data_IF_247584474556
#
_entry.id   IF_247584474556
#
_cell.length_a   1.000
_cell.length_b   1.000
_cell.length_c   1.000
_cell.angle_alpha   90.00
_cell.angle_beta   90.00
_cell.angle_gamma   90.00
#
_symmetry.space_group_name_H-M   'P 1'
#
loop_
_entity.id
_entity.type
_entity.pdbx_description
1 polymer ?
#
# COMPACT_ATOMS: atom_id res chain seq x y z
N UNK A 1 -22.87 23.51 -5.83
CA UNK A 1 -22.00 22.39 -6.25
C UNK A 1 -21.86 21.16 -5.42
N UNK A 2 -22.21 19.72 -5.74
CA UNK A 2 -22.36 18.66 -4.71
C UNK A 2 -21.09 18.07 -4.11
N UNK A 3 -20.18 18.30 -2.90
CA UNK A 3 -19.24 17.71 -2.98
C UNK A 3 -18.45 16.49 -3.57
N UNK A 4 -17.38 15.97 -4.26
CA UNK A 4 -16.26 14.98 -4.71
C UNK A 4 -15.73 14.51 -3.34
N UNK A 5 -15.79 13.33 -3.08
CA UNK A 5 -14.90 12.63 -2.21
C UNK A 5 -13.63 12.09 -3.23
N UNK A 6 -12.68 12.02 -1.99
CA UNK A 6 -11.36 12.07 -2.82
C UNK A 6 -10.51 11.15 -3.72
N UNK A 7 -11.69 10.21 -4.38
CA UNK A 7 -11.06 9.08 -5.28
C UNK A 7 -10.51 7.99 -4.73
N UNK A 8 -9.94 8.08 -3.26
CA UNK A 8 -9.14 7.21 -3.16
C UNK A 8 -9.59 5.86 -2.92
N UNK A 9 -10.83 6.00 -2.72
CA UNK A 9 -11.81 4.76 -2.31
C UNK A 9 -11.38 3.79 -1.51
N UNK A 10 -11.15 4.51 -0.39
CA UNK A 10 -10.08 3.81 0.71
C UNK A 10 -10.86 2.68 1.42
N UNK A 11 -12.71 2.75 1.39
CA UNK A 11 -13.38 1.90 1.74
C UNK A 11 -13.37 2.11 3.31
N UNK A 12 -13.21 3.17 4.00
CA UNK A 12 -12.87 3.43 5.56
C UNK A 12 -14.56 3.79 6.37
N UNK A 13 -15.43 4.60 5.30
CA UNK A 13 -16.67 5.02 5.04
C UNK A 13 -17.36 3.38 5.29
N UNK A 14 -17.52 2.26 5.04
CA UNK A 14 -18.13 1.08 4.58
C UNK A 14 -18.72 1.16 3.18
N UNK A 15 -18.29 2.25 2.31
CA UNK A 15 -18.38 1.31 0.68
C UNK A 15 -17.50 1.74 0.00
N UNK A 16 -17.36 0.18 -0.83
CA UNK A 16 -16.71 -0.19 -1.67
C UNK A 16 -15.93 1.17 -2.14
N UNK A 17 -16.54 1.77 -2.79
CA UNK A 17 -15.51 3.06 -3.45
C UNK A 17 -16.15 4.50 -3.40
N UNK A 18 -15.72 5.27 -3.58
CA UNK A 18 -16.02 6.83 -3.06
C UNK A 18 -17.27 7.16 -4.53
N UNK A 19 -17.13 6.21 -5.72
CA UNK A 19 -18.49 6.59 -6.30
C UNK A 19 -20.08 6.02 -5.55
N UNK A 20 -19.84 4.72 -5.38
CA UNK A 20 -20.36 3.83 -4.60
C UNK A 20 -21.31 4.40 -3.30
N UNK A 21 -20.28 4.81 -2.46
CA UNK A 21 -20.49 6.04 -1.21
C UNK A 21 -21.67 7.01 -1.48
N UNK A 22 -20.86 7.96 -2.79
CA UNK A 22 -21.90 8.55 -3.26
C UNK A 22 -23.29 8.39 -3.59
N UNK A 23 -23.36 7.34 -4.11
CA UNK A 23 -24.60 6.54 -4.66
C UNK A 23 -25.46 6.34 -3.20
N UNK A 24 -24.79 5.76 -2.28
CA UNK A 24 -25.79 5.26 -1.13
C UNK A 24 -26.07 6.94 -0.46
N UNK A 25 -25.11 7.91 -0.41
CA UNK A 25 -25.65 8.95 0.03
C UNK A 25 -26.66 10.09 -1.09
N UNK A 26 -26.89 9.43 -1.92
CA UNK A 26 -27.83 10.25 -3.03
C UNK A 26 -29.12 9.09 -2.94
N UNK A 27 -29.12 7.76 -2.57
CA UNK A 27 -30.26 7.22 -1.98
C UNK A 27 -30.52 7.38 -0.59
N UNK A 28 -30.13 8.07 0.30
CA UNK A 28 -30.37 8.68 1.60
C UNK A 28 -30.10 7.99 2.70
N UNK A 29 -29.23 6.90 2.14
CA UNK A 29 -28.53 5.52 2.87
C UNK A 29 -27.97 5.75 4.16
N UNK A 30 -27.14 7.07 3.86
CA UNK A 30 -25.69 7.80 4.32
C UNK A 30 -25.82 9.13 4.28
N UNK A 31 -24.75 10.01 4.77
CA UNK A 31 -24.88 11.08 5.02
C UNK A 31 -22.63 11.38 4.34
N UNK A 32 -22.78 12.45 3.78
CA UNK A 32 -21.41 12.83 3.24
C UNK A 32 -20.62 12.57 4.08
N UNK A 33 -20.65 13.40 5.82
CA UNK A 33 -19.57 13.38 6.65
C UNK A 33 -19.25 11.80 7.43
N UNK A 34 -20.06 10.71 6.71
CA UNK A 34 -20.21 9.16 6.98
C UNK A 34 -18.07 8.90 6.05
N UNK A 35 -18.19 9.96 5.24
CA UNK A 35 -16.72 9.82 4.86
C UNK A 35 -15.74 10.29 5.39
N UNK A 36 -14.43 9.57 5.97
CA UNK A 36 -13.64 9.91 7.25
C UNK A 36 -12.70 11.44 6.16
N UNK A 37 -13.05 11.47 5.16
CA UNK A 37 -12.30 12.43 4.16
C UNK A 37 -13.47 13.73 3.37
N UNK A 38 -13.93 14.17 4.17
CA UNK A 38 -15.80 15.02 3.90
C UNK A 38 -14.93 15.93 4.70
N UNK A 39 -15.24 17.27 3.04
CA UNK A 39 -15.25 18.60 3.86
C UNK A 39 -16.60 19.29 3.17
N UNK A 40 -17.02 20.40 3.33
CA UNK A 40 -18.04 21.28 2.63
C UNK A 40 -17.16 21.82 2.09
N UNK A 41 -17.84 21.93 0.58
CA UNK A 41 -17.10 22.40 -0.61
C UNK A 41 -16.55 23.33 -1.03
N UNK A 42 -15.94 23.75 -1.94
CA UNK A 42 -15.90 24.13 -3.54
C UNK A 42 -14.41 23.99 -4.69
N UNK A 43 -14.67 22.88 -5.08
CA UNK A 43 -13.89 23.24 -6.47
C UNK A 43 -13.28 21.80 -6.96
N UNK A 44 -13.09 21.87 -8.16
CA UNK A 44 -12.31 20.67 -9.48
C UNK A 44 -11.40 19.57 -8.91
N UNK A 45 -11.17 18.54 -8.96
CA UNK A 45 -9.75 18.04 -8.63
C UNK A 45 -9.35 17.52 -10.49
N UNK A 46 -9.04 19.03 -11.58
CA UNK A 46 -7.77 18.72 -12.01
C UNK A 46 -7.02 17.93 -12.47
N UNK A 47 -6.40 17.23 -13.33
CA UNK A 47 -5.12 16.56 -13.64
C UNK A 47 -4.38 16.31 -12.44
N UNK A 48 -5.08 15.09 -11.70
CA UNK A 48 -4.19 14.98 -10.49
C UNK A 48 -2.52 15.25 -10.50
N UNK A 49 -1.87 16.18 -10.09
CA UNK A 49 -0.42 16.25 -9.71
C UNK A 49 0.41 15.14 -10.45
N UNK A 50 1.07 14.87 -10.77
CA UNK A 50 1.71 13.74 -11.01
C UNK A 50 3.03 13.42 -10.03
N UNK A 51 2.87 13.60 -8.90
CA UNK A 51 3.54 14.23 -7.94
C UNK A 51 3.61 13.49 -6.73
N UNK A 52 3.87 13.00 -5.92
CA UNK A 52 3.81 12.73 -4.17
C UNK A 52 3.01 13.84 -3.74
N UNK A 53 2.94 14.04 -2.32
CA UNK A 53 2.03 15.16 -1.31
C UNK A 53 3.29 15.91 -0.85
N UNK A 54 4.58 15.72 -1.27
CA UNK A 54 5.45 16.76 -1.70
C UNK A 54 5.89 17.64 -2.76
N UNK A 55 5.57 17.23 -4.04
CA UNK A 55 5.34 18.12 -5.65
C UNK A 55 6.74 16.80 -5.85
N UNK A 56 6.95 15.50 -5.62
CA UNK A 56 8.24 14.60 -6.18
C UNK A 56 7.65 13.91 -7.12
N UNK A 57 7.84 13.86 -8.49
CA UNK A 57 7.54 13.37 -9.78
C UNK A 57 7.73 11.81 -9.19
N UNK A 58 6.89 10.82 -9.73
CA UNK A 58 7.32 9.48 -10.32
C UNK A 58 7.20 9.04 -10.79
N UNK A 59 8.03 7.58 -11.40
CA UNK A 59 7.72 7.04 -12.72
C UNK A 59 7.06 6.20 -12.89
N UNK A 60 6.36 5.42 -11.98
CA UNK A 60 5.16 4.31 -11.91
C UNK A 60 4.53 4.40 -10.70
N UNK A 61 3.19 3.82 -10.69
CA UNK A 61 2.75 3.21 -8.80
C UNK A 61 2.49 2.12 -9.24
N UNK A 62 2.64 1.65 -8.13
CA UNK A 62 2.87 -0.11 -7.82
C UNK A 62 1.24 -0.82 -7.53
N UNK A 63 0.91 -0.69 -8.15
CA UNK A 63 -0.44 -1.35 -7.93
C UNK A 63 -0.61 -3.20 -7.42
N UNK A 64 -1.72 -3.72 -7.34
CA UNK A 64 -2.03 -5.28 -7.06
C UNK A 64 -1.89 -6.00 -7.89
N UNK A 65 -0.78 -7.23 -7.27
CA UNK A 65 -1.68 -8.24 -8.40
C UNK A 65 -3.01 -8.50 -8.41
N UNK A 66 -3.71 -9.31 -10.03
CA UNK A 66 -5.17 -9.30 -9.45
C UNK A 66 -5.02 -10.56 -8.95
N UNK A 67 -6.57 -9.70 -8.05
CA UNK A 67 -6.73 -10.85 -6.69
C UNK A 67 -6.56 -10.75 -5.41
N UNK A 68 -5.25 -9.64 -5.14
CA UNK A 68 -4.66 -9.84 -4.22
C UNK A 68 -5.29 -8.24 -3.35
N UNK A 69 -5.17 -7.79 -2.36
CA UNK A 69 -5.82 -6.42 -1.82
C UNK A 69 -5.06 -5.41 -1.95
N UNK A 70 -3.80 -5.97 -2.04
CA UNK A 70 -2.40 -4.72 -2.16
C UNK A 70 -1.37 -5.12 -2.79
N UNK A 71 0.05 -4.34 -3.37
CA UNK A 71 0.90 -4.73 -3.76
C UNK A 71 1.29 -5.42 -2.15
N UNK A 72 2.78 -6.64 -2.99
CA UNK A 72 3.11 -7.23 -1.73
C UNK A 72 3.89 -6.52 -1.58
N UNK A 73 4.21 -6.60 0.25
CA UNK A 73 5.26 -5.67 0.92
C UNK A 73 6.40 -7.29 1.09
N UNK A 74 7.81 -6.90 1.16
CA UNK A 74 8.61 -7.70 1.32
C UNK A 74 9.44 -7.33 2.17
N UNK A 75 8.98 -7.45 3.63
CA UNK A 75 9.74 -7.11 5.36
C UNK A 75 10.82 -7.99 5.74
N UNK A 76 11.62 -7.60 6.31
CA UNK A 76 12.47 -8.22 7.67
C UNK A 76 12.05 -7.58 9.16
N UNK A 77 11.34 -8.09 9.43
CA UNK A 77 11.76 -7.89 11.22
C UNK A 77 13.13 -7.57 11.59
N UNK A 78 13.35 -6.44 12.38
CA UNK A 78 14.47 -6.17 13.09
C UNK A 78 15.42 -7.42 13.80
N UNK A 79 14.52 -8.09 14.36
CA UNK A 79 14.52 -9.39 14.91
C UNK A 79 14.37 -10.72 14.34
N UNK A 80 14.80 -11.16 13.05
CA UNK A 80 14.07 -12.31 12.58
C UNK A 80 14.20 -13.20 13.47
N UNK A 81 14.76 -13.35 14.25
CA UNK A 81 14.55 -15.14 14.72
C UNK A 81 13.14 -15.07 15.47
N UNK A 82 12.13 -13.44 15.61
CA UNK A 82 10.75 -13.89 15.86
C UNK A 82 9.67 -14.38 15.25
N UNK A 83 10.33 -14.75 13.84
CA UNK A 83 9.39 -14.90 12.94
C UNK A 83 9.31 -16.57 13.83
N UNK A 84 10.56 -17.43 13.74
CA UNK A 84 10.32 -18.45 14.64
C UNK A 84 9.59 -18.78 16.12
N UNK A 85 10.40 -17.87 16.73
CA UNK A 85 9.61 -17.87 17.91
C UNK A 85 8.70 -17.82 18.52
N UNK A 86 8.00 -17.10 17.81
CA UNK A 86 6.22 -16.71 18.06
C UNK A 86 5.66 -17.28 16.98
N UNK A 87 6.11 -18.31 16.15
CA UNK A 87 5.48 -19.55 14.91
C UNK A 87 4.45 -18.16 14.05
N UNK A 88 5.07 -17.21 13.48
CA UNK A 88 4.45 -16.69 12.38
C UNK A 88 4.56 -17.23 11.11
N UNK A 89 3.08 -17.46 10.77
CA UNK A 89 3.02 -18.11 9.61
C UNK A 89 1.46 -17.42 8.96
N UNK A 90 1.52 -18.07 7.19
CA UNK A 90 0.42 -17.70 6.49
C UNK A 90 -0.48 -17.00 7.31
N UNK A 91 -1.32 -16.27 6.79
CA UNK A 91 -2.74 -15.61 7.05
C UNK A 91 -2.10 -14.78 8.97
N UNK A 92 -1.00 -14.88 9.16
CA UNK A 92 -1.27 -13.90 10.62
C UNK A 92 -1.02 -12.42 10.53
N UNK A 93 -1.51 -11.82 11.55
CA UNK A 93 -1.74 -10.21 10.96
C UNK A 93 -0.18 -9.94 12.02
N UNK A 94 0.60 -8.97 11.27
CA UNK A 94 1.96 -8.65 11.84
C UNK A 94 2.34 -7.14 11.85
N UNK A 95 2.16 -6.49 12.94
CA UNK A 95 2.41 -5.11 13.12
C UNK A 95 3.61 -4.62 13.24
N UNK A 96 3.66 -3.18 12.32
CA UNK A 96 5.05 -2.79 12.65
C UNK A 96 5.25 -1.41 12.09
N UNK A 97 6.45 -0.91 12.32
CA UNK A 97 6.59 0.72 11.19
C UNK A 97 7.65 0.20 10.10
N UNK A 98 7.81 0.39 9.40
CA UNK A 98 8.47 0.22 8.08
C UNK A 98 10.48 1.24 8.64
N UNK A 99 10.64 1.33 9.38
CA UNK A 99 11.71 2.17 10.20
C UNK A 99 12.89 2.04 9.41
N UNK A 100 13.28 1.31 8.88
CA UNK A 100 14.35 1.33 7.60
C UNK A 100 14.06 1.90 6.46
N UNK A 101 12.70 2.65 6.42
CA UNK A 101 12.59 3.41 5.39
C UNK A 101 12.14 4.75 5.64
N UNK A 102 11.95 5.24 6.77
CA UNK A 102 11.53 6.33 7.69
C UNK A 102 9.75 6.77 7.48
N UNK A 103 9.27 5.55 7.15
CA UNK A 103 7.66 5.91 7.15
C UNK A 103 7.06 5.72 8.91
N UNK A 104 6.48 6.42 9.49
CA UNK A 104 6.55 6.86 10.71
C UNK A 104 5.08 6.02 11.01
N UNK A 105 4.25 6.05 10.16
CA UNK A 105 2.98 5.19 10.16
C UNK A 105 3.03 3.40 10.36
N UNK A 106 2.16 2.89 11.30
CA UNK A 106 2.05 1.47 11.91
C UNK A 106 1.27 0.94 10.07
N UNK A 107 2.47 0.02 10.06
CA UNK A 107 1.44 -0.93 9.20
C UNK A 107 0.82 -1.79 9.55
N UNK A 108 -0.38 -2.86 9.14
CA UNK A 108 -0.94 -3.93 9.38
C UNK A 108 -0.60 -4.82 8.45
N UNK A 109 -0.34 -5.94 8.40
CA UNK A 109 0.59 -6.88 7.12
C UNK A 109 -0.19 -8.24 7.52
N UNK A 110 -0.72 -8.70 6.32
CA UNK A 110 -1.37 -10.24 6.47
C UNK A 110 -0.17 -10.77 5.86
N UNK A 111 0.59 -11.86 6.45
CA UNK A 111 1.18 -12.87 6.02
C UNK A 111 1.03 -13.62 4.47
N UNK A 112 1.83 -13.80 3.83
CA UNK A 112 1.37 -14.51 2.88
C UNK A 112 2.40 -15.67 2.51
N UNK A 113 3.57 -15.36 2.91
CA UNK A 113 4.89 -16.74 3.20
C UNK A 113 5.75 -15.59 4.61
N UNK A 114 6.31 -17.09 5.20
CA UNK A 114 7.23 -16.94 6.07
C UNK A 114 8.37 -17.40 5.83
N UNK A 115 9.45 -17.13 5.61
CA UNK A 115 10.65 -17.42 4.94
C UNK A 115 11.33 -18.53 6.38
N UNK A 116 11.55 -19.72 6.61
CA UNK A 116 11.99 -20.09 7.53
C UNK A 116 13.56 -19.79 7.64
N UNK A 117 14.35 -19.77 6.60
CA UNK A 117 15.67 -19.70 6.88
C UNK A 117 16.09 -17.83 7.23
N UNK A 118 15.31 -17.23 6.67
CA UNK A 118 15.57 -15.89 6.88
C UNK A 118 14.46 -14.87 7.68
N UNK A 119 13.92 -15.84 8.19
CA UNK A 119 12.56 -14.67 8.97
C UNK A 119 11.83 -13.81 7.52
N UNK A 120 12.30 -13.68 6.55
CA UNK A 120 11.44 -12.51 5.38
C UNK A 120 10.10 -12.97 5.31
N UNK A 121 9.35 -11.87 5.58
CA UNK A 121 7.89 -11.98 5.51
C UNK A 121 7.83 -11.68 4.23
N UNK A 122 7.11 -12.17 3.23
CA UNK A 122 5.84 -11.55 2.12
C UNK A 122 4.81 -11.19 2.92
N UNK A 123 4.01 -10.09 2.50
CA UNK A 123 2.98 -9.38 3.22
C UNK A 123 2.27 -8.92 2.24
N UNK A 124 0.89 -8.58 2.46
CA UNK A 124 0.01 -7.65 2.05
C UNK A 124 -0.11 -6.79 3.14
N UNK A 125 -0.08 -5.61 2.52
CA UNK A 125 -0.60 -4.60 3.42
C UNK A 125 -2.08 -4.37 3.29
N UNK A 126 -2.63 -4.66 4.76
CA UNK A 126 -4.01 -4.49 4.92
C UNK A 126 -4.75 -2.81 5.76
N UNK A 127 -5.67 -3.00 6.11
CA UNK A 127 -6.30 -1.88 6.58
C UNK A 127 -6.28 -2.11 7.99
N UNK A 128 -6.24 -0.67 8.81
CA UNK A 128 -6.23 -1.10 10.68
C UNK A 128 -7.33 -2.22 10.51
N UNK A 129 -8.48 -1.99 9.90
CA UNK A 129 -9.76 -3.01 10.52
C UNK A 129 -9.21 -4.16 10.78
N UNK A 130 -8.57 -5.06 10.29
CA UNK A 130 -7.84 -6.53 10.34
C UNK A 130 -7.36 -6.87 11.58
N UNK A 131 -6.34 -5.34 12.47
CA UNK A 131 -6.19 -5.40 13.51
C UNK A 131 -6.96 -5.61 14.88
N UNK A 132 -8.45 -4.93 14.45
CA UNK A 132 -9.43 -4.66 15.72
C UNK A 132 -9.94 -5.76 16.19
N UNK A 133 -9.41 -6.17 17.04
CA UNK A 133 -9.89 -7.46 17.94
C UNK A 133 -9.22 -8.87 17.77
N UNK A 134 -8.45 -8.89 16.88
CA UNK A 134 -7.49 -9.97 16.14
C UNK A 134 -6.43 -10.12 16.88
N UNK A 135 -5.89 -11.20 17.50
CA UNK A 135 -4.26 -11.63 17.76
C UNK A 135 -3.57 -11.06 16.96
N UNK A 136 -2.63 -10.44 17.17
CA UNK A 136 -1.17 -9.74 16.11
C UNK A 136 -0.24 -10.33 16.88
N UNK A 137 0.93 -10.20 16.03
CA UNK A 137 2.37 -10.03 16.03
C UNK A 137 2.86 -8.71 16.21
N UNK A 138 3.02 -8.19 17.04
CA UNK A 138 3.31 -7.03 17.02
C UNK A 138 5.26 -6.88 16.72
N UNK A 139 5.65 -6.85 15.77
CA UNK A 139 7.37 -6.76 15.91
C UNK A 139 7.91 -5.58 16.13
N UNK A 140 7.12 -4.50 16.32
CA UNK A 140 7.26 -3.16 16.54
C UNK A 140 8.08 -2.43 15.19
N UNK A 141 8.77 -2.72 14.56
CA UNK A 141 10.00 -1.90 13.53
C UNK A 141 10.58 -3.08 12.45
N UNK A 142 10.59 -2.60 11.42
CA UNK A 142 11.21 -4.06 10.45
C UNK A 142 11.34 -2.92 9.20
N UNK A 143 12.62 -3.86 8.50
CA UNK A 143 13.20 -3.52 7.48
C UNK A 143 12.18 -3.53 6.16
N UNK A 144 11.99 -2.77 5.23
CA UNK A 144 11.21 -2.91 4.34
C UNK A 144 12.01 -3.11 2.84
N UNK A 145 12.37 -4.54 2.77
CA UNK A 145 13.39 -4.61 1.77
C UNK A 145 12.84 -4.61 0.20
N UNK A 146 10.99 -4.90 0.14
CA UNK A 146 11.55 -4.73 -1.48
C UNK A 146 9.67 -4.25 -1.77
N UNK A 147 9.01 -4.74 -2.80
CA UNK A 147 7.44 -4.78 -2.84
C UNK A 147 7.71 -5.40 -4.46
N UNK A 148 6.41 -6.39 -4.79
CA UNK A 148 6.39 -7.23 -5.92
C UNK A 148 4.58 -6.51 -6.19
N UNK A 149 4.64 -6.49 -7.49
CA UNK A 149 3.13 -5.75 -8.30
C UNK A 149 3.23 -5.58 -9.17
N UNK A 150 1.72 -4.87 -9.98
CA UNK A 150 1.69 -4.78 -11.49
C UNK A 150 2.52 -3.34 -11.24
N UNK A 151 2.77 -2.97 -12.22
CA UNK A 151 3.33 -1.20 -12.42
C UNK A 151 2.06 -1.00 -13.54
N UNK A 152 1.93 0.43 -12.80
CA UNK A 152 1.32 1.12 -14.10
C UNK A 152 1.73 2.79 -14.50
N UNK A 153 2.52 3.00 -15.34
CA UNK A 153 3.51 3.30 -15.92
C UNK A 153 3.08 4.68 -15.49
N UNK A 154 3.74 6.08 -15.35
CA UNK A 154 3.29 7.55 -15.09
C UNK A 154 3.91 8.44 -15.83
N UNK A 155 5.35 7.95 -16.06
CA UNK A 155 6.40 8.90 -16.57
C UNK A 155 7.57 8.15 -17.21
N UNK A 156 7.89 6.53 -16.80
CA UNK A 156 9.09 6.24 -17.12
C UNK A 156 8.95 4.75 -16.90
N UNK A 157 9.02 3.61 -17.61
CA UNK A 157 8.44 2.28 -17.75
C UNK A 157 9.33 1.76 -16.70
N UNK A 158 9.11 0.46 -15.99
CA UNK A 158 9.98 0.15 -15.03
C UNK A 158 10.81 -0.75 -15.82
N UNK A 159 12.06 -0.69 -15.59
CA UNK A 159 13.88 -0.60 -16.32
C UNK A 159 14.57 -1.78 -15.50
N UNK A 160 14.69 -3.10 -15.50
CA UNK A 160 15.61 -4.55 -15.33
C UNK A 160 16.68 -3.20 -14.48
N UNK A 161 17.16 -2.93 -13.24
CA UNK A 161 18.48 -2.94 -12.78
C UNK A 161 18.62 -1.30 -12.63
N UNK A 162 17.56 -0.37 -13.14
CA UNK A 162 17.32 0.78 -12.90
C UNK A 162 16.64 1.16 -11.08
N UNK A 163 17.39 1.96 -10.43
CA UNK A 163 16.66 2.74 -9.50
C UNK A 163 15.30 3.93 -9.95
N UNK A 164 14.42 3.74 -9.58
CA UNK A 164 13.11 4.11 -10.19
C UNK A 164 12.49 4.64 -9.18
N UNK A 165 11.66 5.83 -9.25
CA UNK A 165 10.89 6.25 -8.39
C UNK A 165 9.26 5.65 -8.66
N UNK A 166 8.99 5.49 -7.34
CA UNK A 166 7.87 5.04 -7.16
C UNK A 166 6.68 4.77 -6.17
N UNK A 167 4.96 5.20 -6.56
CA UNK A 167 4.26 5.28 -5.24
C UNK A 167 3.74 3.70 -5.24
N UNK A 168 4.19 2.90 -3.84
CA UNK A 168 3.01 2.17 -3.22
C UNK A 168 1.21 2.49 -3.43
N UNK A 169 0.61 2.08 -4.75
CA UNK A 169 -0.82 2.17 -4.47
C UNK A 169 -1.97 2.26 -3.48
N UNK A 170 -1.38 1.68 -2.08
CA UNK A 170 -1.94 1.62 -0.82
C UNK A 170 -1.20 2.38 0.12
N UNK A 171 -0.08 3.45 -0.09
CA UNK A 171 0.61 4.44 0.59
C UNK A 171 0.01 5.03 1.26
N UNK A 172 -0.41 4.90 2.42
CA UNK A 172 -0.90 6.01 3.13
C UNK A 172 -0.73 7.72 3.15
N UNK A 173 0.46 7.49 3.59
CA UNK A 173 1.65 9.11 3.60
C UNK A 173 1.14 9.51 1.98
N UNK A 174 1.23 8.52 0.79
CA UNK A 174 1.00 9.37 -0.25
C UNK A 174 2.94 9.66 -0.55
N UNK A 175 3.53 9.39 -0.22
CA UNK A 175 5.27 9.81 -0.51
C UNK A 175 5.85 8.64 -1.44
N UNK A 176 6.57 9.53 -2.60
CA UNK A 176 7.54 8.40 -3.11
C UNK A 176 8.33 7.99 -2.96
N UNK A 177 8.40 6.59 -3.56
CA UNK A 177 9.25 5.62 -2.62
C UNK A 177 10.71 5.66 -3.92
N UNK A 178 12.21 5.20 -3.38
CA UNK A 178 12.91 5.00 -4.72
C UNK A 178 12.88 3.76 -4.43
N UNK A 179 13.39 2.94 -5.53
CA UNK A 179 14.18 1.24 -5.59
C UNK A 179 14.70 1.06 -6.77
N UNK A 180 15.41 -0.11 -6.50
CA UNK A 180 15.98 -0.74 -7.58
C UNK A 180 14.94 -2.14 -8.52
N UNK A 181 14.47 -1.72 -9.82
CA UNK A 181 13.84 -2.20 -10.47
C UNK A 181 14.53 -3.93 -10.65
N UNK A 182 14.57 -4.93 -9.67
CA UNK A 182 14.91 -6.58 -9.86
C UNK A 182 14.13 -7.56 -10.81
N UNK A 183 12.90 -6.85 -10.96
CA UNK A 183 12.23 -7.93 -12.11
C UNK A 183 11.09 -7.45 -13.22
N UNK A 184 11.62 -7.44 -13.99
CA UNK A 184 10.36 -7.43 -14.97
C UNK A 184 9.58 -8.18 -15.85
N UNK A 185 8.52 -8.90 -15.86
CA UNK A 185 8.16 -10.03 -16.50
C UNK A 185 6.47 -9.46 -17.01
N UNK A 186 6.47 -9.72 -18.33
CA UNK A 186 5.00 -8.99 -19.11
C UNK A 186 3.86 -10.31 -18.57
N UNK A 187 2.90 -9.86 -18.29
CA UNK A 187 1.96 -10.66 -18.48
C UNK A 187 0.48 -9.91 -18.75
N UNK A 188 -0.88 -10.44 -18.88
CA UNK A 188 -2.04 -10.19 -19.83
C UNK A 188 -2.62 -8.79 -18.74
N UNK A 189 -2.44 -8.92 -17.73
CA UNK A 189 -2.48 -8.38 -16.64
C UNK A 189 -1.56 -6.61 -16.55
N UNK A 190 -0.27 -7.09 -16.78
CA UNK A 190 0.89 -5.61 -17.04
C UNK A 190 1.48 -6.31 -16.61
N UNK A 191 2.69 -5.32 -16.47
CA UNK A 191 3.95 -5.51 -15.94
C UNK A 191 3.91 -5.69 -14.64
N UNK A 192 4.24 -6.94 -14.49
CA UNK A 192 4.57 -7.57 -13.02
C UNK A 192 6.35 -7.17 -12.52
N UNK A 193 6.47 -6.30 -11.93
CA UNK A 193 7.90 -5.95 -11.45
C UNK A 193 8.54 -6.21 -9.87
N UNK A 194 9.52 -6.32 -9.74
CA UNK A 194 9.73 -6.87 -8.16
C UNK A 194 11.16 -5.30 -8.22
N UNK A 195 11.13 -4.45 -6.59
CA UNK A 195 11.68 -3.56 -6.65
C UNK A 195 12.34 -4.05 -4.93
N UNK A 196 13.55 -3.53 -5.40
CA UNK A 196 13.65 -3.92 -4.04
C UNK A 196 15.08 -2.89 -3.30
N UNK A 197 15.75 -2.62 -2.45
CA UNK A 197 16.55 -1.83 -2.13
C UNK A 197 15.39 -0.01 -2.14
N UNK A 198 14.29 -0.20 -1.01
CA UNK A 198 13.79 0.58 -1.44
C UNK A 198 14.12 1.54 -0.01
N UNK A 199 13.32 3.00 -0.55
CA UNK A 199 13.84 4.18 0.44
C UNK A 199 12.57 5.32 0.23
N UNK A 200 12.51 5.96 1.50
CA UNK A 200 11.97 7.09 1.06
C UNK A 200 12.42 8.58 0.20
#
# INVERSE_FOLDING_TARGET
MAWQPPGKNCGLCGAKTCRAFLEMVRSGERSYPDCPFYQETVGEQAAQDLSDILGNAYDFVLDPVPGEPSARKIVLPFRPDLVERWGIAEGDIVLGRPMGAGCPVQHVLRVIEANPVTGVLTTHVVGPAFSRGASCHDVQAYHMIGFEGIARTVRRPPTFGMRQRFLPGFCMMALTHTGVTNMVIERPEGLLIRVEDVRL
#
